data_IF_557699638540
#
_entry.id   IF_557699638540
#
_cell.length_a   1.000
_cell.length_b   1.000
_cell.length_c   1.000
_cell.angle_alpha   90.00
_cell.angle_beta   90.00
_cell.angle_gamma   90.00
#
_symmetry.space_group_name_H-M   'P 1'
#
loop_
_entity.id
_entity.type
_entity.pdbx_description
1 polymer ?
#
# COMPACT_ATOMS: atom_id res chain seq x y z
N UNK A 1 -18.14 -3.39 -5.67
CA UNK A 1 -16.95 -2.95 -5.64
C UNK A 1 -16.28 -2.61 -6.84
N UNK A 2 -15.96 -3.41 -7.59
CA UNK A 2 -15.44 -3.72 -9.17
C UNK A 2 -16.14 -3.05 -10.05
N UNK A 3 -17.94 -3.46 -9.77
CA UNK A 3 -18.89 -3.15 -10.19
C UNK A 3 -18.85 -1.44 -10.38
N UNK A 4 -19.18 -1.10 -9.03
CA UNK A 4 -19.43 0.52 -9.13
C UNK A 4 -18.09 1.64 -9.32
N UNK A 5 -17.11 0.83 -9.26
CA UNK A 5 -16.16 1.27 -10.06
C UNK A 5 -15.68 1.80 -11.93
N UNK A 6 -15.82 0.38 -12.28
CA UNK A 6 -16.16 0.23 -13.93
C UNK A 6 -17.32 0.79 -14.61
N UNK A 7 -18.76 1.26 -13.27
CA UNK A 7 -19.80 1.12 -13.81
C UNK A 7 -20.14 3.02 -13.57
N UNK A 8 -19.19 3.67 -12.90
CA UNK A 8 -19.53 4.85 -12.38
C UNK A 8 -19.45 5.99 -13.64
N UNK A 9 -20.68 6.85 -13.70
CA UNK A 9 -20.74 7.55 -14.25
C UNK A 9 -21.68 9.05 -13.93
N UNK A 10 -21.55 9.03 -12.36
CA UNK A 10 -21.16 10.41 -11.96
C UNK A 10 -19.93 10.87 -11.26
N UNK A 11 -19.10 10.25 -10.40
CA UNK A 11 -17.90 10.96 -9.75
C UNK A 11 -16.99 11.56 -10.83
N UNK A 12 -16.45 9.69 -11.45
CA UNK A 12 -15.24 10.12 -12.81
C UNK A 12 -15.56 11.40 -13.68
N UNK A 13 -16.34 11.73 -14.47
CA UNK A 13 -16.69 12.71 -15.30
C UNK A 13 -16.37 14.32 -14.11
N UNK A 14 -16.68 14.43 -13.30
CA UNK A 14 -16.59 15.49 -12.27
C UNK A 14 -15.02 15.50 -11.66
N UNK A 15 -14.17 14.20 -11.38
CA UNK A 15 -13.07 14.16 -11.22
C UNK A 15 -12.19 14.72 -12.23
N UNK A 16 -12.52 13.80 -13.90
CA UNK A 16 -12.12 14.46 -14.87
C UNK A 16 -11.98 16.21 -15.29
N UNK A 17 -13.10 16.30 -14.59
CA UNK A 17 -13.02 17.98 -15.34
C UNK A 17 -12.64 19.03 -14.72
N UNK A 18 -12.61 18.69 -13.43
CA UNK A 18 -12.38 19.63 -12.05
C UNK A 18 -10.70 18.73 -11.30
N UNK A 19 -10.62 17.69 -11.48
CA UNK A 19 -8.88 17.12 -11.22
C UNK A 19 -8.13 17.67 -12.38
N UNK A 20 -7.43 18.99 -11.61
CA UNK A 20 -6.15 20.14 -12.55
C UNK A 20 -5.20 19.59 -11.74
N UNK A 21 -3.63 19.77 -12.44
CA UNK A 21 -2.42 19.48 -11.51
C UNK A 21 -2.38 20.66 -10.72
N UNK A 22 -1.72 20.32 -9.39
CA UNK A 22 -1.58 18.93 -9.11
C UNK A 22 -2.76 18.02 -8.30
N UNK A 23 -2.80 17.04 -9.28
CA UNK A 23 -4.13 16.12 -8.86
C UNK A 23 -3.70 14.62 -9.72
N UNK A 24 -3.45 13.63 -8.50
CA UNK A 24 -3.45 12.44 -8.83
C UNK A 24 -4.95 11.46 -8.67
N UNK A 25 -5.07 11.56 -10.12
CA UNK A 25 -6.64 10.49 -9.90
C UNK A 25 -6.65 9.10 -9.24
N UNK A 26 -5.25 8.48 -9.19
CA UNK A 26 -5.26 7.20 -8.86
C UNK A 26 -5.25 7.58 -7.33
N UNK A 27 -4.34 8.31 -6.54
CA UNK A 27 -4.53 8.36 -5.18
C UNK A 27 -5.74 9.29 -4.90
N UNK A 28 -6.66 9.83 -5.65
CA UNK A 28 -8.14 10.40 -4.98
C UNK A 28 -9.31 9.86 -5.58
N UNK A 29 -9.37 9.71 -6.23
CA UNK A 29 -10.72 9.11 -7.47
C UNK A 29 -11.39 8.15 -6.46
N UNK A 30 -10.64 6.80 -6.53
CA UNK A 30 -11.32 5.39 -5.71
C UNK A 30 -11.78 5.64 -4.55
N UNK A 31 -10.46 6.16 -3.81
CA UNK A 31 -10.62 7.05 -2.13
C UNK A 31 -11.72 7.27 -1.84
N UNK A 32 -12.36 8.85 -2.87
CA UNK A 32 -13.51 9.50 -2.45
C UNK A 32 -14.78 8.95 -2.95
N UNK A 33 -14.88 7.92 -4.09
CA UNK A 33 -16.43 7.57 -4.54
C UNK A 33 -16.59 6.76 -3.62
N UNK A 34 -15.17 5.85 -3.41
CA UNK A 34 -15.63 4.38 -2.44
C UNK A 34 -16.24 5.05 -1.27
N UNK A 35 -15.85 6.52 -0.65
CA UNK A 35 -16.30 6.13 0.61
C UNK A 35 -17.49 7.25 0.87
N UNK A 36 -17.69 7.58 -0.22
CA UNK A 36 -19.44 8.05 -0.75
C UNK A 36 -20.64 6.80 -0.63
N UNK A 37 -20.13 6.00 -1.73
CA UNK A 37 -20.75 4.86 -2.05
C UNK A 37 -20.67 3.46 -1.19
N UNK A 38 -20.14 3.25 -0.91
CA UNK A 38 -19.67 2.02 0.07
C UNK A 38 -18.55 2.08 1.32
N UNK A 39 -18.86 2.81 2.06
CA UNK A 39 -18.10 3.35 3.24
C UNK A 39 -18.33 1.82 3.83
N UNK A 40 -18.97 1.16 4.71
CA UNK A 40 -18.84 -0.43 5.17
C UNK A 40 -18.19 -1.33 4.39
N UNK A 41 -17.83 -1.00 3.16
CA UNK A 41 -16.57 -2.10 2.78
C UNK A 41 -15.29 -1.70 2.47
N UNK A 42 -15.34 -0.81 2.89
CA UNK A 42 -13.78 -0.32 3.35
C UNK A 42 -13.22 -0.78 4.33
N UNK A 43 -11.97 -1.34 4.35
CA UNK A 43 -10.80 -1.86 5.32
C UNK A 43 -10.56 -0.30 6.21
N UNK A 44 -10.16 0.95 5.49
CA UNK A 44 -9.25 1.91 5.80
C UNK A 44 -7.78 1.63 5.74
N UNK A 45 -7.15 1.13 5.23
CA UNK A 45 -6.18 0.77 5.16
C UNK A 45 -5.21 -0.12 4.22
N UNK A 46 -4.13 -0.17 3.89
CA UNK A 46 -3.48 -0.44 2.50
C UNK A 46 -2.64 -2.27 2.98
N UNK A 47 -2.43 -2.97 1.67
CA UNK A 47 -1.35 -3.86 1.97
C UNK A 47 -0.23 -3.46 1.63
N UNK A 48 -0.09 -2.63 1.32
CA UNK A 48 1.57 -1.98 0.95
C UNK A 48 2.43 -1.37 2.17
N UNK A 49 3.42 -2.35 2.75
CA UNK A 49 4.20 -1.27 3.45
C UNK A 49 5.07 -0.18 2.76
N UNK A 50 4.99 0.86 3.41
CA UNK A 50 5.37 1.52 2.47
C UNK A 50 6.29 2.96 3.66
N UNK A 51 7.71 3.90 3.50
CA UNK A 51 8.24 4.16 4.45
C UNK A 51 7.82 5.87 3.86
N UNK A 52 7.78 6.41 4.52
CA UNK A 52 7.61 7.76 4.70
C UNK A 52 8.24 8.87 5.51
N UNK A 53 8.88 8.09 6.44
CA UNK A 53 9.27 8.61 7.58
C UNK A 53 10.53 9.96 7.08
N UNK A 54 10.94 10.11 6.14
CA UNK A 54 11.75 10.87 5.10
C UNK A 54 11.58 12.46 4.46
N UNK A 55 9.50 12.09 4.76
CA UNK A 55 8.98 13.00 4.06
C UNK A 55 8.94 13.45 2.68
N UNK A 56 8.21 14.44 1.93
CA UNK A 56 8.14 14.87 0.44
C UNK A 56 7.28 13.99 -0.20
N UNK A 57 7.12 14.18 -1.54
CA UNK A 57 6.11 13.76 -2.69
C UNK A 57 6.31 12.00 -2.92
N UNK A 58 7.18 11.53 -2.20
CA UNK A 58 7.93 9.93 -2.39
C UNK A 58 7.79 9.25 -1.80
N UNK A 59 8.11 8.14 -1.68
CA UNK A 59 8.44 7.34 -0.07
C UNK A 59 9.78 7.12 -0.32
N UNK A 60 10.54 6.62 0.83
CA UNK A 60 11.72 5.89 0.65
C UNK A 60 11.93 4.39 -0.41
N UNK A 61 13.22 4.90 -0.53
CA UNK A 61 13.90 3.72 -1.17
C UNK A 61 14.87 2.89 -0.41
N UNK A 62 14.80 1.88 -0.78
CA UNK A 62 15.68 0.54 0.33
C UNK A 62 16.56 0.08 -0.75
N UNK A 63 17.51 -0.16 -0.46
CA UNK A 63 18.75 -0.85 -1.08
C UNK A 63 19.27 -1.71 -0.34
N UNK A 64 20.59 -2.02 -0.91
CA UNK A 64 20.96 -3.66 -0.43
C UNK A 64 20.97 -3.79 1.20
N UNK A 65 21.51 -2.26 1.72
CA UNK A 65 22.11 -2.39 3.15
C UNK A 65 21.18 -2.27 3.87
N UNK A 66 20.22 -2.18 3.12
CA UNK A 66 18.70 -2.23 4.55
C UNK A 66 17.66 -3.20 4.05
N UNK A 67 18.59 -4.48 3.46
CA UNK A 67 17.58 -5.58 3.67
C UNK A 67 18.61 -6.56 4.90
N UNK A 68 18.21 -6.08 5.89
CA UNK A 68 18.81 -6.74 7.29
C UNK A 68 17.45 -7.52 8.23
N UNK A 69 17.80 -8.43 8.45
CA UNK A 69 16.71 -9.08 9.51
C UNK A 69 16.07 -8.17 10.44
N UNK A 70 16.14 -7.08 11.13
CA UNK A 70 15.81 -5.82 12.03
C UNK A 70 14.69 -5.48 11.39
N UNK A 71 15.14 -5.08 9.87
CA UNK A 71 14.31 -4.23 8.49
C UNK A 71 13.00 -5.36 8.25
N UNK A 72 12.74 -6.59 7.94
CA UNK A 72 11.92 -7.80 8.06
C UNK A 72 11.16 -7.64 9.24
N UNK A 73 11.72 -7.65 10.41
CA UNK A 73 11.12 -8.25 11.65
C UNK A 73 10.27 -6.85 11.60
N UNK A 74 10.90 -5.38 11.76
CA UNK A 74 10.13 -4.33 11.75
C UNK A 74 8.93 -4.23 10.80
N UNK A 75 9.20 -4.87 9.91
CA UNK A 75 7.75 -4.63 8.65
C UNK A 75 6.26 -5.91 8.72
N UNK A 76 7.43 -6.91 10.03
CA UNK A 76 6.35 -8.14 10.02
C UNK A 76 5.71 -8.35 11.04
N UNK A 77 6.76 -7.67 12.00
CA UNK A 77 6.02 -7.75 13.81
C UNK A 77 5.52 -6.44 14.09
N UNK A 78 5.10 -6.93 14.87
CA UNK A 78 4.12 -5.75 15.86
C UNK A 78 3.12 -5.05 15.19
N UNK A 79 2.44 -5.38 14.01
CA UNK A 79 1.34 -4.92 13.14
C UNK A 79 0.38 -6.17 13.77
N UNK A 80 -0.70 -5.61 14.28
CA UNK A 80 -2.09 -6.09 14.98
C UNK A 80 -3.64 -5.38 14.08
N UNK A 81 -3.71 -6.17 12.98
CA UNK A 81 -5.00 -5.17 12.06
C UNK A 81 -6.36 -5.99 11.91
N UNK A 82 -7.14 -5.56 11.61
CA UNK A 82 -8.59 -6.31 11.11
C UNK A 82 -8.73 -6.80 9.29
N UNK A 83 -9.37 -8.15 9.71
CA UNK A 83 -9.78 -8.74 8.70
C UNK A 83 -10.66 -8.99 8.95
N UNK A 84 -11.51 -9.11 7.69
CA UNK A 84 -12.58 -9.72 8.17
C UNK A 84 -13.48 -9.64 9.43
N UNK A 85 -13.43 -8.68 10.41
CA UNK A 85 -13.94 -8.52 11.42
C UNK A 85 -13.05 -9.03 12.52
N UNK A 86 -12.39 -9.96 11.94
CA UNK A 86 -10.99 -10.69 13.09
C UNK A 86 -10.13 -10.14 13.44
N UNK A 87 -9.23 -10.18 14.56
CA UNK A 87 -7.82 -9.99 14.33
C UNK A 87 -7.03 -10.37 13.78
N UNK A 88 -5.71 -10.13 13.06
CA UNK A 88 -4.80 -10.12 12.09
C UNK A 88 -3.30 -9.96 12.39
N UNK A 89 -2.73 -11.19 12.11
CA UNK A 89 -0.93 -10.40 12.12
C UNK A 89 -0.51 -9.84 10.87
N UNK A 90 -1.27 -10.59 9.72
CA UNK A 90 -1.36 -10.83 8.11
C UNK A 90 -1.77 -9.21 7.68
N UNK A 91 -0.79 -8.02 8.12
CA UNK A 91 -1.70 -6.81 8.18
C UNK A 91 -1.07 -6.63 6.42
N UNK A 92 -0.19 -6.68 5.93
CA UNK A 92 1.06 -6.08 4.93
C UNK A 92 1.60 -7.24 4.25
N UNK A 93 1.25 -7.21 2.56
CA UNK A 93 1.73 -8.43 1.93
C UNK A 93 2.33 -7.98 0.85
N UNK A 94 2.64 -6.67 0.40
CA UNK A 94 3.57 -5.83 -0.45
C UNK A 94 4.46 -4.91 0.52
N UNK A 95 5.76 -4.73 0.31
CA UNK A 95 6.40 -3.59 0.58
C UNK A 95 6.87 -2.84 -0.83
N UNK A 96 7.22 -1.63 -0.69
CA UNK A 96 7.84 -0.53 -2.02
C UNK A 96 8.24 0.88 -1.04
N UNK A 97 9.16 1.08 -0.87
CA UNK A 97 10.30 0.63 -2.78
C UNK A 97 11.41 0.57 -2.82
N UNK A 98 11.62 -0.59 -3.15
CA UNK A 98 13.06 -1.67 -3.32
C UNK A 98 13.88 -1.27 -4.41
N UNK A 99 15.08 -0.99 -4.23
CA UNK A 99 16.06 -0.59 -5.40
C UNK A 99 16.38 -1.96 -5.95
N UNK A 100 16.88 -2.25 -7.23
CA UNK A 100 17.36 -3.60 -7.73
C UNK A 100 18.37 -3.61 -7.51
N UNK A 101 19.08 -3.42 -6.74
CA UNK A 101 20.40 -3.78 -6.44
C UNK A 101 20.07 -4.56 -4.91
N UNK A 102 19.16 -4.39 -4.02
CA UNK A 102 18.43 -5.04 -3.01
C UNK A 102 18.41 -6.65 -3.15
N UNK A 103 17.41 -6.71 -5.05
CA UNK A 103 17.38 -8.09 -5.02
C UNK A 103 18.12 -9.35 -4.74
N UNK A 104 19.52 -9.30 -4.88
CA UNK A 104 20.17 -10.65 -4.57
C UNK A 104 20.37 -10.57 -3.05
N UNK A 105 20.03 -9.77 -2.24
CA UNK A 105 20.29 -9.69 -0.54
C UNK A 105 18.53 -10.59 -0.56
N UNK A 106 18.21 -10.03 -1.63
CA UNK A 106 16.14 -10.25 -1.05
C UNK A 106 16.70 -12.23 -1.50
N UNK A 107 16.98 -12.43 -2.51
CA UNK A 107 16.84 -13.97 -3.12
C UNK A 107 17.69 -14.61 -2.08
N UNK A 108 18.92 -14.30 -1.76
CA UNK A 108 19.64 -15.19 -0.59
C UNK A 108 19.27 -15.42 0.30
N UNK A 109 18.60 -14.27 0.83
CA UNK A 109 18.44 -14.69 2.60
C UNK A 109 15.94 -14.97 2.36
N UNK A 110 15.72 -15.18 1.50
CA UNK A 110 14.40 -15.66 1.22
C UNK A 110 13.67 -16.31 2.29
N UNK A 111 14.31 -17.56 2.36
CA UNK A 111 13.58 -18.98 3.03
C UNK A 111 13.91 -17.97 4.81
N UNK A 112 15.01 -16.82 5.04
CA UNK A 112 15.17 -16.56 6.49
C UNK A 112 14.29 -14.90 6.77
N UNK A 113 13.65 -14.45 5.32
CA UNK A 113 13.03 -13.25 5.72
C UNK A 113 11.28 -13.64 5.81
N UNK A 114 11.42 -14.68 5.00
CA UNK A 114 9.73 -14.68 4.73
C UNK A 114 9.56 -16.01 4.74
N UNK A 115 10.53 -17.49 5.87
CA UNK A 115 10.14 -18.37 6.36
C UNK A 115 9.68 -19.73 5.77
N UNK A 116 9.73 -19.51 3.89
CA UNK A 116 9.65 -20.68 3.32
C UNK A 116 10.89 -21.33 2.07
#
# INVERSE_FOLDING_TARGET
MAGDIVGDDTFYPLFEKFCRPACYVDEHYFQTMLSIRSPHLLANRTLTWVDWSRGGAHPGTFGKDDMTKEFFKKMIEGQTCIYNNQPSSACLLFARKIAPNALPALLEHSSEFFGY
#
